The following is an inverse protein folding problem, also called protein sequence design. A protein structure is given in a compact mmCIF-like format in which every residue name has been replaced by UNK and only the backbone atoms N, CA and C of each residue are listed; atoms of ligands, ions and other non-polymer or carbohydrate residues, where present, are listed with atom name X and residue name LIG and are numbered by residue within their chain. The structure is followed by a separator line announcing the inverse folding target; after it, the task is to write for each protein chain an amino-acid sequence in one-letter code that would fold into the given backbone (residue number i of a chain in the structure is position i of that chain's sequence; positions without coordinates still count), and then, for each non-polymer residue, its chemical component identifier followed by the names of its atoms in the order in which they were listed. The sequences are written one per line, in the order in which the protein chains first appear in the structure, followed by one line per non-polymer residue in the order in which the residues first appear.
data_IF_730429618518
#
_entry.id   IF_730429618518
#
_cell.length_a   1.000
_cell.length_b   1.000
_cell.length_c   1.000
_cell.angle_alpha   90.00
_cell.angle_beta   90.00
_cell.angle_gamma   90.00
#
_symmetry.space_group_name_H-M   'P 1'
#
loop_
_entity.id
_entity.type
_entity.pdbx_description
1 polymer ?
#
# COMPACT_ATOMS: atom_id res chain seq x y z
N UNK A 1 -7.60 41.42 15.10
CA UNK A 1 -6.56 41.15 15.75
C UNK A 1 -7.33 39.41 15.95
N UNK A 2 -6.30 38.41 15.33
CA UNK A 2 -6.47 36.85 15.54
C UNK A 2 -5.53 36.37 16.69
N UNK A 3 -6.29 35.81 17.64
CA UNK A 3 -5.12 35.59 18.62
C UNK A 3 -4.52 34.13 18.57
N UNK A 4 -3.10 34.62 18.80
CA UNK A 4 -2.00 33.86 18.70
C UNK A 4 -2.46 32.51 19.58
N UNK A 5 -2.78 31.40 19.34
CA UNK A 5 -2.98 30.42 20.23
C UNK A 5 -1.37 29.34 20.73
N UNK A 6 -0.88 30.58 21.83
CA UNK A 6 0.25 29.62 22.15
C UNK A 6 -0.13 28.53 22.81
N UNK A 7 -0.06 27.25 22.04
CA UNK A 7 -0.20 26.39 22.76
C UNK A 7 1.60 25.74 22.91
N UNK A 8 1.73 25.69 24.34
CA UNK A 8 2.99 25.12 24.66
C UNK A 8 3.12 23.74 23.53
N UNK A 9 4.21 24.24 22.38
CA UNK A 9 4.93 22.37 21.94
C UNK A 9 6.40 22.11 23.00
N UNK A 10 5.39 21.10 23.50
CA UNK A 10 7.00 19.72 24.08
C UNK A 10 7.14 19.24 22.37
N UNK A 11 8.22 20.13 22.11
CA UNK A 11 8.79 19.83 21.32
C UNK A 11 9.30 18.16 20.98
N UNK A 12 9.42 17.42 22.15
CA UNK A 12 9.75 15.76 22.60
C UNK A 12 8.65 15.53 22.47
N UNK A 13 7.74 15.46 22.64
CA UNK A 13 6.18 14.65 22.38
C UNK A 13 6.86 13.94 21.13
N UNK A 14 6.54 12.53 20.92
CA UNK A 14 6.79 11.48 19.75
C UNK A 14 6.17 11.78 18.37
N UNK A 15 4.78 12.30 19.08
CA UNK A 15 3.41 12.28 17.77
C UNK A 15 3.87 14.32 17.02
N UNK A 16 4.89 15.31 18.17
CA UNK A 16 4.87 16.54 17.28
C UNK A 16 6.10 16.40 16.29
N UNK A 17 7.57 15.70 16.91
CA UNK A 17 8.22 15.86 15.71
C UNK A 17 8.00 14.79 14.46
N UNK A 18 6.99 13.83 14.70
CA UNK A 18 6.09 13.01 13.49
C UNK A 18 5.16 13.61 12.42
N UNK A 19 4.35 14.67 13.40
CA UNK A 19 3.89 15.08 12.58
C UNK A 19 4.07 16.27 11.49
N UNK A 20 5.35 17.47 12.42
CA UNK A 20 5.74 17.89 11.95
C UNK A 20 6.77 17.46 10.41
N UNK A 21 7.08 15.82 10.71
CA UNK A 21 7.82 15.83 9.82
C UNK A 21 7.11 15.22 8.65
N UNK A 22 5.72 14.83 8.75
CA UNK A 22 5.03 14.14 7.77
C UNK A 22 4.16 15.55 6.98
N UNK A 23 4.00 16.53 7.65
CA UNK A 23 3.26 18.01 6.82
C UNK A 23 4.22 18.59 6.32
N UNK A 24 6.11 18.24 6.42
CA UNK A 24 6.89 19.12 5.64
C UNK A 24 7.45 17.88 4.28
N UNK A 25 7.05 16.94 4.12
CA UNK A 25 7.81 15.67 3.14
C UNK A 25 6.65 15.26 2.20
N UNK A 26 5.34 15.65 2.64
CA UNK A 26 3.87 14.58 2.23
C UNK A 26 3.80 15.39 1.50
N UNK A 27 3.83 16.62 1.21
CA UNK A 27 3.61 17.26 -0.34
C UNK A 27 4.48 17.35 -0.96
N UNK A 28 5.86 17.16 -1.20
CA UNK A 28 6.83 16.11 -1.97
C UNK A 28 6.87 14.63 -2.47
N UNK A 29 6.63 14.45 -1.26
CA UNK A 29 6.41 12.23 -1.39
C UNK A 29 5.10 12.16 -2.39
N UNK A 30 3.97 13.19 -2.50
CA UNK A 30 2.28 13.17 -2.98
C UNK A 30 2.66 13.92 -4.40
N UNK A 31 3.93 14.30 -4.44
CA UNK A 31 3.64 14.74 -6.09
C UNK A 31 4.13 14.54 -7.53
N UNK A 32 3.53 14.33 -8.56
CA UNK A 32 3.74 13.50 -10.00
C UNK A 32 3.15 12.66 -10.32
N UNK A 33 2.70 12.15 -9.16
CA UNK A 33 1.65 11.10 -9.53
C UNK A 33 -0.06 11.16 -9.12
N UNK A 34 -0.41 10.35 -10.53
CA UNK A 34 -2.00 10.50 -10.38
C UNK A 34 -2.44 10.15 -8.97
N UNK A 35 -3.64 10.60 -8.66
CA UNK A 35 -4.33 10.14 -7.09
C UNK A 35 -4.97 8.99 -7.55
N UNK A 36 -5.25 8.07 -7.13
CA UNK A 36 -6.00 6.80 -7.44
C UNK A 36 -6.53 6.34 -5.97
N UNK A 37 -7.63 5.07 -6.86
CA UNK A 37 -8.28 4.39 -5.55
C UNK A 37 -7.49 3.65 -4.79
N UNK A 38 -7.04 3.74 -3.75
CA UNK A 38 -5.60 2.41 -2.96
C UNK A 38 -6.46 1.91 -1.83
N UNK A 39 -6.23 0.64 -1.88
CA UNK A 39 -6.63 -0.43 -0.29
C UNK A 39 -5.99 0.24 0.52
N UNK A 40 -4.57 0.39 0.44
CA UNK A 40 -3.92 0.98 1.45
C UNK A 40 -3.40 0.01 2.35
N UNK A 41 -4.18 -1.33 2.68
CA UNK A 41 -3.02 -2.03 2.87
C UNK A 41 -3.52 -3.47 2.08
N UNK A 42 -3.13 -3.57 0.88
CA UNK A 42 -3.43 -4.91 0.16
C UNK A 42 -1.89 -5.90 0.18
N UNK A 43 -2.28 -6.95 1.09
CA UNK A 43 -1.40 -8.29 1.23
C UNK A 43 -2.53 -9.39 1.20
N UNK A 44 -1.27 -10.39 0.83
CA UNK A 44 -2.38 -11.77 1.04
C UNK A 44 -3.59 -12.17 1.96
N UNK A 45 -3.35 -11.15 3.27
CA UNK A 45 -4.32 -11.94 4.00
C UNK A 45 -5.35 -11.16 3.83
N UNK A 46 -5.70 -10.15 3.16
CA UNK A 46 -6.82 -9.44 2.73
C UNK A 46 -7.51 -10.10 1.08
N UNK A 47 -6.56 -10.86 0.76
CA UNK A 47 -7.51 -11.12 -0.98
C UNK A 47 -7.93 -12.79 -0.93
N UNK A 48 -8.86 -12.60 -0.90
CA UNK A 48 -9.04 -14.31 -1.59
C UNK A 48 -9.30 -14.89 -2.75
N UNK A 49 -8.77 -15.98 -3.07
CA UNK A 49 -9.01 -16.71 -4.18
C UNK A 49 -9.76 -18.27 -4.21
N UNK A 50 -10.34 -18.50 -5.38
CA UNK A 50 -10.46 -19.31 -5.62
C UNK A 50 -9.70 -20.61 -6.87
N UNK A 51 -10.07 -21.70 -6.03
CA UNK A 51 -9.28 -22.41 -7.54
C UNK A 51 -9.98 -22.85 -8.83
N UNK A 52 -9.66 -22.66 -9.55
CA UNK A 52 -10.41 -23.15 -10.90
C UNK A 52 -10.18 -24.16 -11.08
N UNK A 53 -10.53 -25.44 -10.92
CA UNK A 53 -10.49 -26.94 -11.17
C UNK A 53 -10.26 -26.84 -12.77
N UNK A 54 -8.62 -27.52 -13.00
CA UNK A 54 -8.56 -27.63 -14.65
C UNK A 54 -9.65 -28.11 -14.98
N UNK A 55 -10.10 -27.81 -16.37
CA UNK A 55 -11.30 -28.90 -16.98
C UNK A 55 -10.91 -29.94 -17.78
N UNK A 56 -11.86 -31.06 -17.71
CA UNK A 56 -11.02 -32.19 -18.30
C UNK A 56 -10.32 -32.05 -19.55
N UNK A 57 -9.35 -32.49 -19.41
CA UNK A 57 -8.38 -32.28 -20.91
C UNK A 57 -6.92 -31.14 -20.36
N UNK A 58 -7.52 -30.34 -19.10
CA UNK A 58 -6.10 -29.53 -19.25
C UNK A 58 -5.23 -30.31 -18.21
N UNK A 59 -3.62 -30.69 -18.67
CA UNK A 59 -2.76 -31.42 -18.14
C UNK A 59 -2.52 -30.61 -16.60
N UNK A 60 -2.42 -31.69 -15.87
CA UNK A 60 -1.60 -31.60 -14.52
C UNK A 60 -0.79 -30.98 -14.33
N UNK A 61 -1.16 -29.43 -14.03
CA UNK A 61 -0.83 -28.00 -14.04
C UNK A 61 -0.87 -27.26 -12.80
N UNK A 62 -0.14 -26.30 -12.24
CA UNK A 62 -0.50 -25.28 -10.73
C UNK A 62 -1.99 -24.80 -11.15
N UNK A 63 -2.19 -25.12 -9.91
CA UNK A 63 -4.45 -24.78 -10.16
C UNK A 63 -4.39 -23.07 -10.50
N UNK A 64 -5.28 -23.25 -11.24
CA UNK A 64 -5.21 -21.31 -11.65
C UNK A 64 -6.41 -20.81 -10.60
N UNK A 65 -5.10 -20.19 -9.69
CA UNK A 65 -5.86 -18.97 -8.86
C UNK A 65 -6.35 -18.01 -9.42
N UNK A 66 -7.86 -17.66 -8.70
CA UNK A 66 -8.86 -16.21 -9.45
C UNK A 66 -9.53 -15.32 -8.31
N UNK A 67 -8.76 -14.14 -8.00
CA UNK A 67 -9.14 -13.37 -7.27
C UNK A 67 -10.54 -13.17 -7.26
N UNK A 68 -10.86 -13.54 -5.96
CA UNK A 68 -12.70 -13.13 -6.32
C UNK A 68 -13.17 -12.21 -5.37
N UNK A 69 -12.15 -11.91 -4.05
CA UNK A 69 -12.73 -10.95 -3.02
C UNK A 69 -11.83 -10.15 -2.57
N UNK A 70 -11.50 -8.77 -2.37
CA UNK A 70 -10.48 -7.85 -1.50
C UNK A 70 -11.42 -7.77 -0.38
N UNK A 71 -10.70 -7.47 0.54
CA UNK A 71 -10.99 -8.02 1.92
C UNK A 71 -10.53 -6.50 3.01
N UNK A 72 -11.08 -6.13 4.08
CA UNK A 72 -10.27 -4.78 4.84
C UNK A 72 -10.28 -3.63 4.34
N UNK A 73 -11.45 -3.41 3.46
CA UNK A 73 -11.50 -1.87 3.04
C UNK A 73 -12.16 -0.73 4.13
N UNK A 74 -11.74 -0.83 5.51
CA UNK A 74 -12.30 -0.23 6.36
C UNK A 74 -11.48 1.18 6.83
N UNK A 75 -10.06 0.91 6.70
CA UNK A 75 -9.06 1.80 7.63
C UNK A 75 -8.29 2.03 6.77
N UNK A 76 -7.83 1.45 5.04
CA UNK A 76 -6.90 1.85 4.67
C UNK A 76 -7.30 3.06 3.17
N UNK A 77 -8.56 2.98 3.62
CA UNK A 77 -9.28 3.57 1.69
C UNK A 77 -9.21 5.33 2.01
N UNK A 78 -7.77 5.42 0.92
CA UNK A 78 -8.12 6.62 0.56
C UNK A 78 -7.34 7.12 -1.07
N UNK A 79 -7.66 8.13 -1.54
CA UNK A 79 -7.13 9.20 -2.81
C UNK A 79 -5.68 9.23 -2.56
N UNK A 80 -5.15 7.97 -2.77
CA UNK A 80 -3.35 7.87 -2.99
C UNK A 80 -2.55 7.95 -4.25
N UNK A 81 -1.44 8.49 -3.98
CA UNK A 81 -0.62 8.43 -5.27
C UNK A 81 -0.23 6.91 -5.75
N UNK A 82 -0.61 6.84 -7.46
CA UNK A 82 -0.60 5.39 -8.27
C UNK A 82 0.64 4.63 -7.71
N UNK A 83 1.61 5.12 -6.78
CA UNK A 83 2.72 4.37 -5.95
C UNK A 83 2.11 3.74 -5.28
N UNK A 84 1.21 4.20 -4.48
CA UNK A 84 1.36 4.04 -3.38
C UNK A 84 1.20 2.10 -2.50
N UNK A 85 0.48 1.53 -3.40
CA UNK A 85 0.32 0.21 -2.99
C UNK A 85 1.32 -0.73 -3.33
N UNK A 86 2.08 0.29 -4.42
CA UNK A 86 3.40 -0.63 -4.77
C UNK A 86 4.45 -0.74 -3.36
N UNK A 87 4.59 0.90 -2.68
CA UNK A 87 5.66 0.90 -2.00
C UNK A 87 5.26 0.52 -0.38
N UNK A 88 3.59 0.22 0.23
CA UNK A 88 3.22 0.00 1.36
C UNK A 88 3.70 -1.25 1.24
N UNK A 89 3.46 -2.13 0.12
CA UNK A 89 3.63 -3.43 0.16
C UNK A 89 4.59 -4.16 0.72
N UNK A 90 6.33 -3.36 0.72
CA UNK A 90 7.45 -3.23 0.57
C UNK A 90 8.02 -3.40 2.54
N UNK A 91 6.56 -2.61 3.07
CA UNK A 91 6.59 -2.23 4.58
C UNK A 91 6.25 -3.93 4.83
N UNK A 92 5.26 -4.64 4.34
CA UNK A 92 4.92 -5.76 5.04
C UNK A 92 5.64 -6.68 4.24
N UNK A 93 6.81 -7.04 3.37
CA UNK A 93 7.64 -8.22 2.91
C UNK A 93 7.98 -8.82 4.10
N UNK A 94 7.92 -10.03 4.34
CA UNK A 94 8.31 -11.08 5.09
C UNK A 94 9.78 -11.79 3.59
N UNK A 95 10.88 -11.28 3.13
CA UNK A 95 11.57 -11.62 2.73
C UNK A 95 11.74 -13.02 2.37
N UNK A 96 10.62 -13.94 3.10
CA UNK A 96 10.80 -15.71 2.95
C UNK A 96 9.77 -16.20 2.08
N UNK A 97 9.07 -15.47 1.10
CA UNK A 97 7.67 -15.42 0.36
C UNK A 97 7.50 -14.74 -0.99
N UNK A 98 6.69 -15.72 -1.88
CA UNK A 98 7.00 -14.96 -3.58
C UNK A 98 6.18 -13.63 -3.69
N UNK A 99 5.87 -13.45 -2.69
CA UNK A 99 4.46 -12.20 -2.47
C UNK A 99 5.09 -11.11 -3.87
N UNK A 100 6.77 -10.66 -3.73
CA UNK A 100 6.38 -9.29 -4.58
C UNK A 100 7.04 -9.66 -5.84
N UNK A 101 6.92 -10.95 -6.11
CA UNK A 101 6.64 -11.18 -7.57
C UNK A 101 5.20 -11.68 -8.03
N UNK A 102 4.75 -11.62 -7.08
CA UNK A 102 2.92 -11.57 -7.79
C UNK A 102 2.45 -10.34 -7.55
N UNK A 103 3.15 -9.69 -6.73
CA UNK A 103 2.35 -7.79 -6.62
C UNK A 103 3.18 -7.16 -8.33
N UNK A 104 4.20 -7.45 -8.30
CA UNK A 104 4.15 -6.86 -9.71
C UNK A 104 3.72 -7.48 -10.66
N UNK A 105 2.79 -8.84 -11.27
CA UNK A 105 1.67 -9.03 -12.01
C UNK A 105 0.56 -8.50 -11.71
N UNK A 106 0.66 -7.99 -10.30
CA UNK A 106 -0.92 -7.07 -10.11
C UNK A 106 -1.05 -5.58 -10.20
N UNK A 107 0.26 -4.94 -9.37
CA UNK A 107 0.42 -3.61 -9.94
C UNK A 107 1.25 -3.31 -10.86
N UNK A 108 1.24 -1.92 -11.57
CA UNK A 108 2.18 -1.16 -12.14
C UNK A 108 3.50 -0.70 -11.03
N UNK A 109 4.68 -1.01 -11.65
CA UNK A 109 6.02 -1.43 -10.89
C UNK A 109 6.54 -0.24 -10.63
N UNK A 110 6.57 0.68 -9.49
CA UNK A 110 7.49 1.35 -9.44
C UNK A 110 8.75 1.52 -8.33
N UNK A 111 9.54 1.36 -9.54
CA UNK A 111 10.65 0.64 -7.95
C UNK A 111 11.67 2.35 -8.10
N UNK A 112 11.58 2.99 -8.45
CA UNK A 112 11.78 3.98 -7.92
C UNK A 112 11.57 4.92 -6.57
N UNK A 113 9.91 4.87 -6.64
CA UNK A 113 9.30 5.30 -5.06
C UNK A 113 9.48 4.60 -4.37
N UNK A 114 9.28 3.43 -4.64
CA UNK A 114 10.01 2.21 -3.14
C UNK A 114 11.09 2.39 -2.80
N UNK A 115 12.35 2.73 -3.48
CA UNK A 115 13.42 3.10 -2.79
C UNK A 115 13.56 3.76 -2.05
N UNK A 116 12.44 4.69 -1.53
CA UNK A 116 12.46 5.57 -0.42
C UNK A 116 11.59 4.70 0.43
N UNK A 117 10.86 3.54 1.00
CA UNK A 117 10.57 3.25 1.74
C UNK A 117 11.34 2.58 2.89
#
# INVERSE_FOLDING_TARGET
MALRSQIGRDSDSPGFWLSTWLARNLPTALRGHRFVFAHGDLQRKTILVEEELAGEGQKEGEPMLIVTVILDWEDGVLWYPSYWEYSSSFIGFCLEDDWPEKLGSILDLWPLEASFS
#
